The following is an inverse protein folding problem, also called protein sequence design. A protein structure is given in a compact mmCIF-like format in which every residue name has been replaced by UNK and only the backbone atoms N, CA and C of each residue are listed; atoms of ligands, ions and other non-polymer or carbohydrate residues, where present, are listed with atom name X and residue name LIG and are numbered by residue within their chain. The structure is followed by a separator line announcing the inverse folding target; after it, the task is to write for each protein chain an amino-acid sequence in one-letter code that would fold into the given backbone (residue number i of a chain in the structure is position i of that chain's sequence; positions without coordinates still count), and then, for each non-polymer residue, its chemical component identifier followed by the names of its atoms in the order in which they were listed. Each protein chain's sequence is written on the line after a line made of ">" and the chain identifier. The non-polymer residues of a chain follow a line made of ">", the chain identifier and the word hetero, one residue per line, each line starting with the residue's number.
data_IF_857655120725
#
_entry.id   IF_857655120725
#
_cell.length_a   1.000
_cell.length_b   1.000
_cell.length_c   1.000
_cell.angle_alpha   90.00
_cell.angle_beta   90.00
_cell.angle_gamma   90.00
#
_symmetry.space_group_name_H-M   'P 1'
#
loop_
_entity.id
_entity.type
_entity.pdbx_description
1 polymer ?
#
# COMPACT_ATOMS: atom_id res chain seq x y z
N UNK A 1 31.15 6.78 10.45
CA UNK A 1 31.17 5.75 9.81
C UNK A 1 30.36 5.56 8.73
N UNK A 2 29.85 5.52 7.19
CA UNK A 2 28.81 6.00 6.40
C UNK A 2 27.76 4.52 6.73
N UNK A 3 26.80 4.85 6.70
CA UNK A 3 25.75 3.32 6.75
C UNK A 3 26.49 2.96 5.71
N UNK A 4 25.82 1.20 6.05
CA UNK A 4 26.05 0.02 4.94
C UNK A 4 24.96 0.59 3.90
N UNK A 5 25.73 -0.06 2.76
CA UNK A 5 24.65 0.22 1.43
C UNK A 5 24.08 -1.03 1.25
N UNK A 6 22.72 -1.03 1.18
CA UNK A 6 21.53 -2.22 0.74
C UNK A 6 21.97 -2.56 -1.17
N UNK A 7 22.10 -3.51 -1.64
CA UNK A 7 21.11 -3.82 -2.89
C UNK A 7 19.81 -3.97 -3.08
N UNK A 8 19.00 -3.22 -3.44
CA UNK A 8 17.55 -2.97 -2.99
C UNK A 8 16.96 -3.14 -4.63
N UNK A 9 15.76 -4.27 -4.78
CA UNK A 9 15.01 -3.79 -5.37
C UNK A 9 13.63 -3.71 -4.69
N UNK A 10 13.00 -2.36 -5.60
CA UNK A 10 12.02 -1.70 -5.45
C UNK A 10 10.35 -2.68 -6.24
N UNK A 11 9.39 -2.80 -5.63
CA UNK A 11 8.40 -3.41 -5.71
C UNK A 11 7.28 -2.39 -5.66
N UNK A 12 6.51 -1.72 -6.70
CA UNK A 12 5.21 -0.91 -6.49
C UNK A 12 4.42 -1.18 -7.43
N UNK A 13 3.38 -0.81 -8.06
CA UNK A 13 2.79 -0.06 -9.07
C UNK A 13 1.77 1.45 -8.77
N UNK A 14 0.68 1.21 -7.41
CA UNK A 14 0.11 2.62 -7.45
C UNK A 14 1.36 3.72 -7.00
N UNK A 15 0.00 4.87 -7.23
CA UNK A 15 1.06 6.01 -6.93
C UNK A 15 1.44 6.52 -5.40
N UNK A 16 0.82 4.96 -4.29
CA UNK A 16 1.18 5.51 -3.16
C UNK A 16 2.75 4.96 -2.68
N UNK A 17 3.51 3.96 -3.43
CA UNK A 17 4.74 3.73 -3.37
C UNK A 17 5.88 4.82 -3.61
N UNK A 18 5.14 5.61 -4.82
CA UNK A 18 6.25 6.71 -5.48
C UNK A 18 6.68 7.91 -4.12
N UNK A 19 6.17 8.52 -3.76
CA UNK A 19 6.95 9.35 -2.74
C UNK A 19 8.35 8.31 -2.04
N UNK A 20 7.85 7.24 -1.83
CA UNK A 20 9.19 6.43 -0.63
C UNK A 20 9.98 5.91 -1.65
N UNK A 21 9.74 5.35 -2.85
CA UNK A 21 10.46 4.82 -3.65
C UNK A 21 11.84 6.47 -4.16
N UNK A 22 11.08 6.84 -4.53
CA UNK A 22 11.77 8.55 -5.03
C UNK A 22 12.93 8.75 -3.91
N UNK A 23 12.13 8.91 -2.43
CA UNK A 23 13.50 9.10 -1.69
C UNK A 23 14.49 7.82 -1.23
N UNK A 24 14.08 6.62 -1.70
CA UNK A 24 15.00 6.21 -1.44
C UNK A 24 16.36 5.53 -2.61
N UNK A 25 15.62 6.05 -3.58
CA UNK A 25 16.25 6.48 -4.65
C UNK A 25 17.87 7.84 -4.68
N UNK A 26 17.52 8.26 -3.59
CA UNK A 26 18.02 9.34 -3.18
C UNK A 26 19.17 9.30 -1.95
N UNK A 27 19.26 8.26 -1.73
CA UNK A 27 19.72 7.36 -0.48
C UNK A 27 21.14 6.73 -0.18
N UNK A 28 21.72 6.45 0.12
CA UNK A 28 22.84 5.92 0.50
C UNK A 28 22.87 4.52 -0.21
N UNK A 29 21.67 3.75 -0.22
CA UNK A 29 21.25 2.52 -0.94
C UNK A 29 21.52 2.27 -2.68
N UNK A 30 21.70 0.98 -2.82
CA UNK A 30 21.66 1.15 -4.49
C UNK A 30 20.57 0.36 -4.98
N UNK A 31 19.89 0.80 -6.21
CA UNK A 31 18.83 -0.08 -6.57
C UNK A 31 18.75 -0.51 -7.62
N UNK A 32 18.85 -1.75 -7.66
CA UNK A 32 19.52 -2.96 -8.74
C UNK A 32 18.34 -3.16 -9.53
N UNK A 33 16.60 -3.00 -9.31
CA UNK A 33 15.35 -2.97 -10.26
C UNK A 33 14.54 -2.54 -9.59
N UNK A 34 13.84 -2.41 -10.51
CA UNK A 34 11.92 -1.83 -10.07
C UNK A 34 10.94 -2.42 -10.81
N UNK A 35 10.47 -3.35 -9.77
CA UNK A 35 9.62 -4.21 -10.07
C UNK A 35 8.15 -3.29 -10.21
N UNK A 36 7.59 -3.90 -11.35
CA UNK A 36 5.96 -3.50 -11.58
C UNK A 36 5.17 -4.16 -12.15
N UNK A 37 3.98 -4.02 -12.29
CA UNK A 37 2.85 -5.05 -12.92
C UNK A 37 2.84 -4.32 -14.43
N UNK A 38 2.93 -5.58 -15.29
CA UNK A 38 2.78 -5.13 -17.43
C UNK A 38 2.24 -3.59 -17.57
N UNK A 39 2.46 -3.10 -18.11
CA UNK A 39 1.42 -1.84 -18.44
C UNK A 39 -0.12 -2.87 -18.73
N UNK A 40 -0.94 -1.99 -19.04
CA UNK A 40 -2.18 -2.56 -19.35
C UNK A 40 -2.84 -1.34 -20.51
N UNK A 41 -4.02 -2.30 -21.55
CA UNK A 41 -3.77 -1.52 -22.72
C UNK A 41 -5.05 -0.59 -22.28
N UNK A 42 -5.11 0.40 -22.93
CA UNK A 42 -6.06 1.39 -22.76
C UNK A 42 -7.36 1.23 -23.35
N UNK A 43 -8.76 1.15 -22.49
CA UNK A 43 -9.72 0.79 -23.54
C UNK A 43 -10.09 1.87 -24.66
N UNK A 44 -9.16 2.36 -25.80
CA UNK A 44 -9.19 2.93 -26.39
C UNK A 44 -8.58 2.67 -28.50
N UNK A 45 -8.80 3.15 -29.38
CA UNK A 45 -8.92 2.43 -30.58
C UNK A 45 -7.15 2.46 -31.00
N UNK A 46 -6.72 3.72 -30.42
CA UNK A 46 -5.13 4.18 -30.09
C UNK A 46 -4.43 2.61 -29.44
N UNK A 47 -5.02 1.53 -28.80
CA UNK A 47 -3.87 0.86 -28.10
C UNK A 47 -2.88 1.25 -27.22
N UNK A 48 -2.97 2.13 -26.62
CA UNK A 48 -1.98 3.30 -25.89
C UNK A 48 -1.53 2.36 -24.60
N UNK A 49 -0.70 1.96 -24.39
CA UNK A 49 -0.53 1.09 -23.25
C UNK A 49 -0.21 2.37 -21.89
N UNK A 50 -1.04 2.25 -20.58
CA UNK A 50 -1.21 2.89 -20.04
C UNK A 50 0.02 2.30 -18.83
N UNK A 51 1.65 3.38 -18.58
CA UNK A 51 2.20 3.02 -17.39
C UNK A 51 2.01 2.95 -16.01
N UNK A 52 2.26 1.80 -15.24
CA UNK A 52 2.26 2.49 -13.75
C UNK A 52 2.79 4.07 -13.37
N UNK A 53 2.26 4.43 -12.70
CA UNK A 53 2.77 5.47 -11.79
C UNK A 53 4.55 5.09 -11.68
N UNK A 54 4.38 3.82 -11.04
CA UNK A 54 6.02 3.06 -9.98
C UNK A 54 6.80 3.63 -11.38
N UNK A 55 6.55 2.86 -12.87
CA UNK A 55 7.18 2.32 -13.96
C UNK A 55 7.46 4.20 -14.37
N UNK A 56 6.43 4.60 -14.67
CA UNK A 56 6.73 6.23 -15.41
C UNK A 56 7.59 7.04 -14.40
N UNK A 57 7.79 7.10 -13.31
CA UNK A 57 8.50 7.33 -12.21
C UNK A 57 9.60 6.50 -12.40
N UNK A 58 10.22 5.51 -12.31
CA UNK A 58 11.31 4.53 -12.03
C UNK A 58 11.92 4.90 -13.73
N UNK A 59 11.47 5.04 -15.09
CA UNK A 59 11.57 5.48 -16.21
C UNK A 59 12.68 6.95 -16.38
N UNK A 60 11.51 7.78 -15.82
CA UNK A 60 12.39 8.91 -15.52
C UNK A 60 13.37 9.30 -14.69
N UNK A 61 13.99 8.18 -13.54
CA UNK A 61 14.96 8.18 -12.84
C UNK A 61 16.01 7.46 -13.86
N UNK A 62 15.49 6.72 -14.87
CA UNK A 62 16.54 6.11 -15.54
C UNK A 62 17.10 4.95 -14.82
N UNK A 63 15.94 4.42 -13.84
CA UNK A 63 16.10 3.01 -13.52
C UNK A 63 15.50 1.49 -14.29
N UNK A 64 16.52 0.54 -13.99
CA UNK A 64 16.19 -0.32 -14.70
C UNK A 64 14.72 -1.14 -13.92
N UNK A 65 13.39 -1.45 -14.89
CA UNK A 65 12.90 -1.71 -14.79
C UNK A 65 11.82 -3.49 -15.38
N UNK A 66 11.69 -4.11 -14.33
CA UNK A 66 10.88 -5.12 -15.05
C UNK A 66 9.24 -5.40 -14.71
N UNK A 67 8.73 -6.10 -15.69
CA UNK A 67 7.17 -6.11 -15.37
C UNK A 67 7.01 -7.24 -15.73
N UNK A 68 7.13 -8.80 -14.50
CA UNK A 68 6.80 -10.21 -14.77
C UNK A 68 5.24 -9.86 -14.84
N UNK A 69 4.51 -11.17 -15.75
CA UNK A 69 2.98 -11.24 -14.88
C UNK A 69 2.73 -12.05 -13.86
N UNK A 70 3.83 -12.82 -13.40
CA UNK A 70 3.69 -13.46 -12.33
C UNK A 70 5.48 -13.30 -11.42
N UNK A 71 5.37 -12.92 -10.45
CA UNK A 71 6.66 -12.80 -9.79
C UNK A 71 6.71 -14.05 -9.24
N UNK A 72 6.25 -14.76 -8.64
CA UNK A 72 6.34 -16.04 -8.47
C UNK A 72 6.16 -17.36 -9.17
N UNK A 73 6.68 -16.84 -10.66
CA UNK A 73 6.83 -17.85 -11.81
C UNK A 73 8.59 -18.15 -10.98
N UNK A 74 8.80 -19.70 -11.95
CA UNK A 74 10.19 -19.97 -11.75
C UNK A 74 11.13 -18.90 -12.24
N UNK A 75 11.12 -18.75 -13.83
CA UNK A 75 11.90 -17.91 -13.86
C UNK A 75 11.75 -16.23 -13.82
N UNK A 76 10.44 -15.67 -12.81
CA UNK A 76 11.00 -14.66 -12.02
C UNK A 76 11.80 -14.57 -10.61
N UNK A 77 11.61 -15.49 -10.55
CA UNK A 77 12.43 -16.06 -9.19
C UNK A 77 14.05 -16.11 -9.68
N UNK A 78 14.26 -16.84 -10.44
CA UNK A 78 15.60 -17.02 -11.00
C UNK A 78 15.94 -15.92 -11.11
N UNK A 79 15.49 -15.21 -12.24
CA UNK A 79 16.15 -13.55 -12.32
C UNK A 79 16.41 -13.06 -11.28
N UNK A 80 15.47 -12.67 -10.47
CA UNK A 80 14.78 -11.79 -9.17
C UNK A 80 16.86 -12.27 -8.50
N UNK A 81 16.68 -13.53 -8.17
CA UNK A 81 17.98 -14.18 -7.12
C UNK A 81 19.23 -13.98 -7.82
N UNK A 82 19.13 -13.89 -9.60
CA UNK A 82 20.34 -13.25 -10.16
C UNK A 82 20.92 -12.21 -9.67
N UNK A 83 19.84 -11.06 -9.43
CA UNK A 83 20.09 -9.60 -9.38
C UNK A 83 21.33 -9.32 -7.64
N UNK A 84 21.16 -10.27 -7.11
CA UNK A 84 21.58 -10.91 -5.68
C UNK A 84 20.89 -9.54 -4.78
N UNK A 85 19.92 -9.17 -4.36
CA UNK A 85 19.39 -8.47 -3.93
C UNK A 85 19.72 -8.49 -2.51
N UNK A 86 19.81 -7.63 -1.30
CA UNK A 86 19.70 -7.44 0.05
C UNK A 86 18.41 -7.38 0.70
N UNK A 87 17.58 -6.73 0.06
CA UNK A 87 16.22 -6.40 0.56
C UNK A 87 15.05 -6.33 -0.95
N UNK A 88 14.30 -6.43 -0.61
CA UNK A 88 13.06 -6.32 -1.07
C UNK A 88 12.10 -5.25 -0.69
N UNK A 89 11.92 -4.09 -1.32
CA UNK A 89 10.76 -3.09 -0.64
C UNK A 89 9.66 -3.40 -1.21
N UNK A 90 8.54 -3.34 -0.80
CA UNK A 90 7.42 -3.63 -1.49
C UNK A 90 6.79 -2.75 -1.18
N UNK A 91 6.07 -1.93 -1.57
CA UNK A 91 4.91 -1.06 -1.70
C UNK A 91 3.70 -0.99 -2.78
N UNK A 92 2.27 -1.31 -2.43
CA UNK A 92 1.47 -1.32 -3.37
C UNK A 92 1.88 -2.17 -4.94
N UNK A 93 2.26 -3.05 -4.56
CA UNK A 93 2.67 -3.64 -5.57
C UNK A 93 0.90 -5.03 -6.39
N UNK A 94 0.91 -4.84 -5.60
CA UNK A 94 -0.87 -5.99 -5.73
C UNK A 94 -0.43 -7.30 -6.43
N UNK A 95 0.87 -7.93 -5.99
CA UNK A 95 0.88 -9.27 -5.91
C UNK A 95 1.20 -9.96 -4.60
N UNK A 96 1.38 -11.07 -4.60
CA UNK A 96 1.53 -11.96 -2.56
C UNK A 96 2.86 -12.38 -3.26
N UNK A 97 4.21 -12.05 -2.32
CA UNK A 97 5.16 -12.69 -2.68
C UNK A 97 5.18 -14.45 -2.32
N UNK A 98 5.64 -15.32 -2.94
CA UNK A 98 5.74 -16.87 -2.01
C UNK A 98 7.03 -16.60 -1.28
N UNK A 99 7.41 -17.41 -0.48
CA UNK A 99 8.28 -17.97 -0.06
C UNK A 99 9.83 -18.05 -0.83
N UNK A 100 9.55 -18.28 -1.66
CA UNK A 100 10.76 -18.69 -2.44
C UNK A 100 11.37 -17.10 -3.50
N UNK A 101 10.20 -16.27 -3.53
CA UNK A 101 10.33 -15.02 -3.92
C UNK A 101 10.82 -14.10 -3.23
N UNK A 102 10.51 -14.36 -1.85
CA UNK A 102 11.35 -13.65 -0.62
C UNK A 102 12.09 -14.15 -0.40
N UNK A 103 12.92 -15.45 -0.42
CA UNK A 103 14.23 -16.06 0.01
C UNK A 103 15.21 -15.92 -1.32
N UNK A 104 14.76 -15.40 -2.51
CA UNK A 104 15.95 -14.68 -2.97
C UNK A 104 16.63 -13.46 -2.45
N UNK A 105 15.94 -12.40 -1.15
CA UNK A 105 16.98 -11.60 -0.79
C UNK A 105 17.90 -11.98 0.67
N UNK A 106 18.29 -11.27 0.88
CA UNK A 106 19.30 -11.71 2.09
C UNK A 106 18.62 -11.96 3.17
N UNK A 107 18.05 -10.35 3.48
CA UNK A 107 17.29 -9.86 3.98
C UNK A 107 15.54 -10.24 3.80
N UNK A 108 15.20 -10.86 3.15
CA UNK A 108 13.76 -11.44 2.83
C UNK A 108 13.34 -9.34 1.87
N UNK A 109 12.07 -9.39 2.66
CA UNK A 109 11.23 -8.00 2.14
C UNK A 109 10.76 -7.55 3.16
N UNK A 110 10.49 -6.37 3.12
CA UNK A 110 9.48 -5.01 3.72
C UNK A 110 8.58 -4.94 2.93
N UNK A 111 7.32 -4.45 3.95
CA UNK A 111 5.94 -4.21 3.13
C UNK A 111 6.10 -2.51 3.34
N UNK A 112 5.49 -1.59 2.89
CA UNK A 112 5.01 -0.26 3.45
C UNK A 112 3.96 -0.33 3.35
N UNK A 113 2.47 -0.09 4.59
CA UNK A 113 1.30 -0.58 4.37
C UNK A 113 0.17 0.53 4.89
N UNK A 114 -0.64 0.93 4.34
CA UNK A 114 -1.30 1.98 4.73
C UNK A 114 -2.58 1.96 6.12
N UNK A 115 -1.73 1.69 6.67
CA UNK A 115 -2.63 1.69 8.06
C UNK A 115 -1.56 1.34 9.10
N UNK A 116 -2.29 1.57 10.77
CA UNK A 116 -1.63 0.91 12.28
C UNK A 116 -1.93 -0.12 12.42
N UNK A 117 -1.01 -1.16 11.84
CA UNK A 117 -1.40 -2.46 11.97
C UNK A 117 -1.43 -2.69 13.08
N UNK A 118 -1.71 -4.13 13.95
CA UNK A 118 -2.87 -4.70 12.93
C UNK A 118 -4.03 -4.47 12.71
N UNK A 119 -4.48 -3.28 12.51
CA UNK A 119 -5.51 -2.84 12.16
C UNK A 119 -5.94 -3.15 10.47
N UNK A 120 -6.40 -3.08 9.99
CA UNK A 120 -7.24 -3.05 8.21
C UNK A 120 -6.11 -4.18 7.86
N UNK A 121 -5.35 -5.17 7.68
CA UNK A 121 -4.56 -5.96 7.27
C UNK A 121 -5.48 -6.52 5.95
N UNK A 122 -5.28 -6.04 4.54
CA UNK A 122 -5.53 -6.33 3.29
C UNK A 122 -5.27 -5.38 2.38
N UNK A 123 -6.57 -5.48 1.39
CA UNK A 123 -5.87 -4.46 0.03
C UNK A 123 -6.55 -3.26 -0.10
N UNK A 124 -7.46 -2.41 0.99
CA UNK A 124 -7.64 -1.16 1.08
C UNK A 124 -7.50 -0.63 2.41
N UNK A 125 -6.10 -0.51 3.08
CA UNK A 125 -6.22 -0.09 4.51
C UNK A 125 -6.64 1.46 4.64
N UNK A 126 -6.57 2.47 4.02
CA UNK A 126 -7.10 3.61 3.72
C UNK A 126 -8.43 4.13 3.47
N UNK A 127 -9.05 3.25 2.88
CA UNK A 127 -10.67 3.29 3.08
C UNK A 127 -11.09 2.63 3.90
N UNK A 128 -10.59 1.38 4.69
CA UNK A 128 -11.44 0.76 5.73
C UNK A 128 -11.08 1.17 6.79
N UNK A 129 -9.68 2.21 7.17
CA UNK A 129 -9.79 3.54 8.41
C UNK A 129 -10.90 4.33 8.39
N UNK A 130 -11.17 5.04 6.84
CA UNK A 130 -12.19 6.01 6.81
C UNK A 130 -13.69 5.23 7.49
N UNK A 131 -13.75 3.93 6.90
CA UNK A 131 -15.25 3.20 6.87
C UNK A 131 -15.95 2.94 8.51
N UNK A 132 -14.60 2.44 9.15
CA UNK A 132 -14.52 2.21 10.33
C UNK A 132 -14.54 3.35 11.60
N UNK A 133 -14.15 4.57 10.66
CA UNK A 133 -14.42 5.86 11.68
C UNK A 133 -13.53 5.77 13.03
N UNK A 134 -12.16 5.26 12.35
CA UNK A 134 -11.05 5.48 13.35
C UNK A 134 -10.36 7.24 13.17
N UNK A 135 -10.50 7.57 14.64
CA UNK A 135 -9.44 8.77 14.68
C UNK A 135 -8.60 9.04 14.06
N UNK A 136 -7.29 7.93 13.76
CA UNK A 136 -6.39 8.21 13.29
C UNK A 136 -6.12 6.42 12.52
N UNK A 137 -5.13 7.24 11.72
CA UNK A 137 -4.95 6.79 9.96
C UNK A 137 -3.05 6.73 10.32
N UNK A 138 -2.49 5.79 9.49
CA UNK A 138 -1.23 6.04 9.40
C UNK A 138 -0.91 4.97 9.03
N UNK A 139 0.99 4.53 8.68
CA UNK A 139 1.78 3.48 7.90
C UNK A 139 2.38 2.83 8.71
N UNK A 140 2.66 1.55 8.62
CA UNK A 140 3.15 0.35 9.13
C UNK A 140 4.28 -0.08 8.17
N UNK A 141 5.26 -0.16 8.68
CA UNK A 141 6.01 -1.13 7.73
C UNK A 141 6.99 -2.13 8.48
N UNK A 142 6.51 -3.03 8.06
CA UNK A 142 6.59 -4.84 8.54
C UNK A 142 7.39 -5.55 7.59
N UNK A 143 8.33 -6.41 8.46
CA UNK A 143 8.67 -7.45 7.42
C UNK A 143 7.91 -8.36 7.23
N UNK A 144 8.05 -8.58 6.01
CA UNK A 144 6.70 -9.65 5.18
C UNK A 144 7.00 -11.03 5.84
N UNK A 145 5.90 -11.47 5.60
CA UNK A 145 5.86 -13.12 6.03
C UNK A 145 5.04 -13.86 5.18
N UNK A 146 4.50 -15.28 4.89
CA UNK A 146 3.54 -15.99 4.46
C UNK A 146 1.64 -15.49 4.25
N UNK A 147 1.97 -14.77 5.53
CA UNK A 147 0.91 -14.61 6.56
C UNK A 147 0.84 -13.06 5.69
N UNK A 148 -0.30 -12.78 4.89
CA UNK A 148 -0.90 -11.40 4.56
C UNK A 148 -1.01 -10.26 5.49
N UNK A 149 -0.09 -9.10 5.40
CA UNK A 149 0.31 -8.22 6.49
C UNK A 149 0.47 -9.04 7.74
N UNK A 150 1.13 -10.05 8.09
CA UNK A 150 1.40 -10.55 9.52
C UNK A 150 2.61 -10.38 10.37
N UNK A 151 3.43 -9.96 9.69
CA UNK A 151 5.01 -9.82 10.13
C UNK A 151 5.26 -8.93 10.87
N UNK A 152 6.44 -9.12 11.62
CA UNK A 152 6.31 -8.22 12.58
C UNK A 152 6.50 -6.72 12.07
N UNK A 153 6.52 -5.81 12.80
CA UNK A 153 5.92 -4.14 12.60
C UNK A 153 7.96 -3.82 13.13
N UNK A 154 8.23 -2.98 11.95
CA UNK A 154 9.78 -2.54 12.06
C UNK A 154 9.56 -0.91 12.30
N UNK A 155 8.58 -0.53 11.62
CA UNK A 155 8.48 1.14 12.01
C UNK A 155 6.79 1.30 11.44
N UNK A 156 6.04 2.25 12.83
CA UNK A 156 5.27 3.48 12.85
C UNK A 156 4.60 4.04 12.51
N UNK A 157 3.96 4.79 11.95
CA UNK A 157 3.41 6.45 12.13
C UNK A 157 2.22 6.63 12.05
N UNK A 158 1.76 7.24 12.88
CA UNK A 158 0.20 7.64 13.12
C UNK A 158 -0.25 9.20 12.77
N UNK A 159 -1.11 9.26 12.32
CA UNK A 159 -1.66 10.80 12.03
C UNK A 159 -3.12 10.85 12.34
N UNK A 160 -3.99 12.29 12.71
CA UNK A 160 -5.72 12.03 12.88
C UNK A 160 -6.32 12.46 11.48
N UNK A 161 -6.98 11.71 11.05
CA UNK A 161 -7.90 11.79 10.31
C UNK A 161 -9.04 12.64 10.15
N UNK A 162 -8.96 14.07 8.55
CA UNK A 162 -9.73 14.86 9.29
C UNK A 162 -10.92 14.70 9.01
N UNK A 163 -11.80 15.68 9.54
CA UNK A 163 -13.24 15.45 9.89
C UNK A 163 -13.93 15.08 8.14
N UNK A 164 -13.91 16.10 7.38
CA UNK A 164 -14.04 15.65 5.81
C UNK A 164 -13.25 15.43 4.77
N UNK A 165 -11.97 14.95 5.53
CA UNK A 165 -11.04 14.27 4.72
C UNK A 165 -11.46 12.74 3.75
N UNK A 166 -11.71 12.64 2.46
CA UNK A 166 -11.75 11.39 2.11
C UNK A 166 -10.61 10.70 1.73
N UNK A 167 -10.96 9.55 1.46
CA UNK A 167 -9.59 8.61 1.51
C UNK A 167 -8.69 8.71 0.15
N UNK A 168 -8.99 9.43 -0.80
CA UNK A 168 -7.91 10.20 -2.00
C UNK A 168 -7.46 10.97 -1.62
N UNK A 169 -7.58 12.29 -0.52
CA UNK A 169 -6.46 12.85 0.55
C UNK A 169 -5.95 12.26 1.42
N UNK A 170 -6.36 11.51 1.82
CA UNK A 170 -5.45 10.60 3.05
C UNK A 170 -4.90 9.54 2.46
N UNK A 171 -4.72 9.08 1.45
CA UNK A 171 -3.97 8.32 0.57
C UNK A 171 -3.11 8.99 0.08
N UNK A 172 -2.75 10.03 -0.26
CA UNK A 172 -2.16 10.96 -0.80
C UNK A 172 -0.51 11.58 0.42
N UNK A 173 -1.85 11.44 1.41
CA UNK A 173 -0.79 12.36 3.12
C UNK A 173 -0.21 10.89 3.50
N UNK A 174 -0.81 9.67 3.63
CA UNK A 174 0.31 8.43 3.95
C UNK A 174 0.77 8.09 3.58
N UNK A 175 0.83 8.66 2.09
CA UNK A 175 2.16 7.79 1.28
C UNK A 175 3.57 8.73 1.45
N UNK A 176 3.24 9.93 1.69
CA UNK A 176 4.37 11.27 2.53
C UNK A 176 4.96 10.96 3.32
N UNK A 177 3.69 10.75 4.45
CA UNK A 177 4.21 10.13 5.67
C UNK A 177 5.18 8.86 5.72
N UNK A 178 4.52 7.78 5.37
CA UNK A 178 5.47 6.36 4.62
C UNK A 178 7.16 6.83 4.41
N UNK A 179 7.49 8.05 3.83
CA UNK A 179 8.60 8.26 3.11
C UNK A 179 9.68 7.63 4.90
N UNK A 180 9.50 8.56 5.83
CA UNK A 180 10.81 8.16 6.63
C UNK A 180 10.74 7.00 7.30
N UNK A 181 9.81 6.30 7.87
CA UNK A 181 9.93 5.40 8.10
C UNK A 181 9.97 3.49 7.69
N UNK A 182 9.97 4.02 6.37
CA UNK A 182 10.57 2.88 5.77
C UNK A 182 12.00 3.24 5.01
N UNK A 183 12.83 4.04 5.30
CA UNK A 183 14.01 4.85 5.48
C UNK A 183 14.66 3.92 6.47
N UNK A 184 14.02 4.67 7.50
CA UNK A 184 14.23 4.01 9.14
C UNK A 184 14.47 2.25 9.36
N UNK A 185 13.08 1.54 8.66
CA UNK A 185 13.19 0.65 8.57
C UNK A 185 14.41 -0.01 7.24
N UNK A 186 14.78 0.40 6.86
CA UNK A 186 16.21 -0.21 5.76
C UNK A 186 17.27 -0.19 6.36
N UNK A 187 17.50 1.41 6.95
CA UNK A 187 18.48 1.62 7.80
C UNK A 187 18.71 0.79 8.78
N UNK A 188 17.98 0.48 9.58
CA UNK A 188 17.99 -0.70 10.86
C UNK A 188 18.08 -2.20 10.43
N UNK A 189 17.91 -2.60 9.07
CA UNK A 189 18.09 -3.99 9.04
C UNK A 189 19.56 -4.02 8.51
N UNK A 190 19.83 -2.96 7.77
CA UNK A 190 21.33 -2.55 7.58
C UNK A 190 22.15 -2.70 8.25
N UNK A 191 22.22 -1.68 9.47
CA UNK A 191 22.92 -1.59 10.82
C UNK A 191 23.12 -2.88 11.54
N UNK A 192 21.27 -3.97 11.72
CA UNK A 192 21.22 -5.59 12.46
C UNK A 192 22.34 -6.28 11.37
N UNK A 193 22.21 -6.35 9.99
CA UNK A 193 23.09 -7.19 9.04
C UNK A 193 24.91 -6.67 10.00
N UNK A 194 25.42 -5.84 9.61
CA UNK A 194 27.01 -5.09 9.95
C UNK A 194 27.21 -5.92 11.25
N UNK A 195 25.88 -5.51 12.63
CA UNK A 195 26.44 -6.11 13.84
C UNK A 195 26.37 -7.74 14.20
N UNK A 196 25.99 -8.45 12.96
CA UNK A 196 25.83 -9.94 13.13
C UNK A 196 26.61 -11.01 12.37
N UNK A 197 27.04 -9.98 11.25
CA UNK A 197 28.33 -10.70 10.65
C UNK A 197 28.74 -12.11 10.91
N UNK A 198 29.29 -12.32 12.19
CA UNK A 198 29.74 -13.47 12.51
C UNK A 198 28.98 -14.01 13.10
N UNK A 199 27.63 -13.96 13.15
CA UNK A 199 26.54 -15.11 13.47
C UNK A 199 24.98 -14.76 12.69
N UNK A 200 25.36 -15.28 11.44
CA UNK A 200 23.94 -15.49 11.06
C UNK A 200 23.13 -16.40 11.27
N UNK A 201 21.64 -15.85 12.27
CA UNK A 201 21.01 -16.35 12.81
C UNK A 201 19.75 -16.18 11.94
N UNK A 202 19.67 -17.32 11.38
CA UNK A 202 18.42 -17.33 10.58
C UNK A 202 16.58 -16.98 11.54
N UNK A 203 16.74 -17.11 12.66
CA UNK A 203 15.62 -16.81 13.72
C UNK A 203 15.24 -15.37 14.39
N UNK A 204 16.68 -14.57 14.09
CA UNK A 204 16.58 -13.11 14.28
C UNK A 204 14.88 -12.39 13.60
N UNK A 205 13.65 -12.13 14.59
CA UNK A 205 12.77 -11.51 14.23
C UNK A 205 12.94 -10.26 14.80
N UNK A 206 13.10 -9.26 13.69
CA UNK A 206 13.28 -8.03 13.68
C UNK A 206 12.33 -7.05 13.69
N UNK A 207 11.95 -6.58 14.69
CA UNK A 207 10.10 -5.94 14.79
C UNK A 207 9.55 -5.95 15.78
N UNK A 208 8.77 -5.66 16.12
CA UNK A 208 7.72 -6.16 16.89
C UNK A 208 6.40 -6.91 16.23
N UNK A 209 6.60 -8.04 16.82
CA UNK A 209 5.15 -9.30 16.97
C UNK A 209 3.71 -8.11 17.04
N UNK A 210 3.09 -8.40 16.10
CA UNK A 210 1.86 -8.02 15.78
C UNK A 210 0.51 -8.74 16.98
N UNK A 211 -0.06 -7.80 17.91
CA UNK A 211 -1.35 -8.73 18.49
C UNK A 211 -2.45 -8.98 17.82
N UNK A 212 -2.82 -10.11 17.94
CA UNK A 212 -3.55 -10.93 17.07
C UNK A 212 -4.95 -10.58 17.51
N UNK A 213 -5.28 -10.14 18.32
CA UNK A 213 -6.50 -9.70 18.99
C UNK A 213 -6.89 -8.45 18.19
N UNK A 214 -6.01 -7.69 17.90
CA UNK A 214 -6.31 -6.26 17.31
C UNK A 214 -6.43 -6.35 16.13
N UNK A 215 -6.16 -7.53 15.65
CA UNK A 215 -6.37 -7.68 14.05
C UNK A 215 -7.54 -7.51 13.32
N UNK A 216 -7.72 -6.70 12.26
CA UNK A 216 -8.88 -6.48 11.50
C UNK A 216 -8.43 -6.44 9.78
N UNK A 217 -9.72 -6.57 9.33
CA UNK A 217 -9.67 -6.96 7.90
C UNK A 217 -10.33 -6.04 6.53
N UNK A 218 -8.87 -5.45 6.14
CA UNK A 218 -9.41 -4.55 5.16
C UNK A 218 -9.73 -5.13 3.33
N UNK A 219 -10.54 -5.87 3.34
CA UNK A 219 -10.81 -6.27 1.88
C UNK A 219 -10.45 -5.59 1.05
N UNK A 220 -10.58 -6.09 -0.49
CA UNK A 220 -10.80 -5.58 -1.66
C UNK A 220 -12.16 -5.08 -1.95
N UNK A 221 -12.01 -3.27 -1.97
CA UNK A 221 -13.57 -3.00 -1.98
C UNK A 221 -14.53 -3.35 -3.88
N UNK A 222 -15.54 -3.28 -3.63
CA UNK A 222 -16.22 -3.87 -4.99
C UNK A 222 -17.39 -2.93 -5.35
N UNK A 223 -18.07 -2.82 -6.29
CA UNK A 223 -18.83 -1.89 -6.85
C UNK A 223 -19.88 -1.61 -5.98
N UNK A 224 -20.45 -2.84 -5.47
CA UNK A 224 -21.38 -2.95 -4.50
C UNK A 224 -21.03 -2.02 -3.38
N UNK A 225 -20.05 -1.94 -2.77
CA UNK A 225 -19.89 -1.50 -1.53
C UNK A 225 -20.15 0.34 -1.45
N UNK A 226 -20.28 0.71 -2.90
CA UNK A 226 -20.49 2.14 -2.80
C UNK A 226 -22.41 2.45 -2.95
N UNK A 227 -22.96 1.23 -2.88
CA UNK A 227 -24.16 1.35 -2.77
C UNK A 227 -24.76 2.17 -1.69
N UNK A 228 -25.81 3.39 -1.11
CA UNK A 228 -25.97 3.81 0.07
C UNK A 228 -27.50 3.47 0.10
N UNK A 229 -27.17 3.47 1.69
CA UNK A 229 -28.41 2.64 1.92
C UNK A 229 -29.48 3.64 3.01
N UNK A 230 -30.32 4.15 2.52
CA UNK A 230 -30.30 5.85 3.36
C UNK A 230 -31.11 4.91 4.77
N UNK A 231 -31.32 4.16 5.12
CA UNK A 231 -31.58 3.63 6.45
C UNK A 231 -30.52 3.83 7.37
N UNK A 232 -28.93 3.40 7.30
CA UNK A 232 -28.21 4.00 7.74
C UNK A 232 -28.18 5.08 8.35
N UNK A 233 -27.60 5.39 9.95
CA UNK A 233 -26.91 6.39 10.53
C UNK A 233 -26.39 8.12 9.58
N UNK A 234 -26.12 9.25 9.76
CA UNK A 234 -26.01 9.76 8.99
C UNK A 234 -24.68 9.56 8.78
N UNK A 235 -23.92 9.39 10.22
CA UNK A 235 -22.51 8.95 10.27
C UNK A 235 -22.05 8.04 9.71
N UNK A 236 -22.67 6.96 9.14
CA UNK A 236 -22.01 5.80 8.29
C UNK A 236 -22.03 6.17 7.06
N UNK A 237 -23.05 6.91 7.05
CA UNK A 237 -23.24 7.51 5.27
C UNK A 237 -21.89 8.54 4.82
N UNK A 238 -21.77 9.24 6.11
CA UNK A 238 -20.42 10.16 5.29
C UNK A 238 -19.70 9.67 5.23
N UNK A 239 -18.99 8.43 6.26
CA UNK A 239 -17.93 7.79 5.99
C UNK A 239 -17.69 7.12 4.71
N UNK A 240 -18.56 6.20 4.29
CA UNK A 240 -19.23 5.41 2.86
C UNK A 240 -18.87 6.73 1.90
N UNK A 241 -19.44 7.96 2.25
CA UNK A 241 -19.16 9.12 1.17
C UNK A 241 -17.52 9.22 0.79
N UNK A 242 -17.06 9.38 2.32
CA UNK A 242 -15.88 9.73 2.12
C UNK A 242 -14.09 8.93 1.96
N UNK A 243 -14.37 7.46 2.57
CA UNK A 243 -13.97 6.77 2.31
C UNK A 243 -14.59 5.75 0.91
N UNK A 244 -14.98 6.21 0.19
CA UNK A 244 -15.15 5.57 -1.21
C UNK A 244 -15.26 6.29 -2.28
N UNK A 245 -14.15 7.37 -1.89
CA UNK A 245 -14.02 7.83 -2.73
C UNK A 245 -12.24 8.13 -3.24
N UNK A 246 -11.96 7.70 -4.95
CA UNK A 246 -12.47 7.78 -5.84
C UNK A 246 -13.47 6.63 -6.32
N UNK A 247 -12.98 6.17 -6.14
CA UNK A 247 -13.19 4.56 -6.00
C UNK A 247 -14.28 3.51 -5.17
N UNK A 248 -14.94 2.91 -4.79
CA UNK A 248 -15.97 2.64 -6.31
C UNK A 248 -17.18 3.98 -6.53
N UNK A 249 -16.77 4.85 -5.43
CA UNK A 249 -17.66 5.92 -5.46
C UNK A 249 -19.05 5.75 -4.50
N UNK A 250 -20.04 6.59 -4.22
CA UNK A 250 -21.39 6.51 -3.63
C UNK A 250 -22.05 6.71 -4.48
N UNK A 251 -23.70 5.82 -4.49
CA UNK A 251 -24.77 6.24 -5.16
C UNK A 251 -25.86 5.33 -4.32
N UNK A 252 -26.84 6.10 -4.63
CA UNK A 252 -28.45 5.86 -4.47
C UNK A 252 -29.56 5.44 -5.62
N UNK A 253 -30.19 4.69 -4.90
CA UNK A 253 -31.43 4.76 -6.11
C UNK A 253 -32.35 5.41 -6.05
N UNK A 254 -32.77 6.60 -6.73
CA UNK A 254 -33.92 6.76 -6.33
C UNK A 254 -35.46 6.84 -7.01
N UNK A 255 -36.40 6.38 -6.98
CA UNK A 255 -37.53 5.71 -7.55
C UNK A 255 -38.50 7.07 -7.97
N UNK A 256 -38.73 7.19 -8.85
CA UNK A 256 -39.58 8.71 -9.17
C UNK A 256 -41.41 7.95 -8.86
N UNK A 257 -42.11 8.90 -9.29
CA UNK A 257 -43.78 8.66 -9.15
C UNK A 257 -43.99 7.46 -10.00
N UNK A 258 -43.46 7.18 -11.03
CA UNK A 258 -43.30 6.01 -12.17
C UNK A 258 -43.54 4.77 -11.93
N UNK A 259 -42.17 4.71 -10.97
CA UNK A 259 -42.08 3.42 -10.22
C UNK A 259 -40.34 3.27 -10.77
N UNK A 260 -40.02 4.18 -11.59
CA UNK A 260 -38.63 4.09 -12.96
C UNK A 260 -37.42 4.62 -11.72
N UNK A 261 -36.84 3.60 -11.53
CA UNK A 261 -35.53 3.66 -10.59
C UNK A 261 -34.07 4.01 -11.68
N UNK A 262 -33.87 5.50 -10.77
CA UNK A 262 -32.95 6.29 -11.68
C UNK A 262 -31.56 6.23 -10.33
N UNK A 263 -30.30 6.13 -10.93
CA UNK A 263 -29.19 6.18 -10.30
C UNK A 263 -28.64 6.82 -10.01
N UNK A 264 -28.54 7.75 -8.54
CA UNK A 264 -27.60 9.08 -8.60
C UNK A 264 -26.57 8.96 -8.06
N UNK A 265 -24.88 9.56 -8.21
CA UNK A 265 -23.99 9.79 -7.79
C UNK A 265 -24.21 10.41 -7.08
N UNK A 266 -23.36 10.01 -5.33
CA UNK A 266 -23.08 10.84 -4.44
C UNK A 266 -21.48 11.65 -4.60
N UNK A 267 -21.02 12.43 -4.69
CA UNK A 267 -19.50 13.26 -4.70
C UNK A 267 -19.63 13.83 -3.29
N UNK A 268 -20.52 14.24 -2.41
CA UNK A 268 -20.29 14.95 -0.93
C UNK A 268 -21.73 14.93 -0.61
N UNK A 269 -21.73 15.04 1.07
CA UNK A 269 -22.73 15.24 1.83
C UNK A 269 -22.22 16.26 2.56
N UNK A 270 -23.39 17.23 3.23
CA UNK A 270 -23.07 17.93 4.13
C UNK A 270 -24.16 17.78 4.89
N UNK A 271 -24.11 18.10 6.18
CA UNK A 271 -24.81 18.28 7.34
C UNK A 271 -25.49 19.12 7.24
N UNK A 272 -26.77 19.43 6.98
CA UNK A 272 -27.71 20.60 6.84
C UNK A 272 -27.46 20.64 8.20
N UNK A 273 -27.71 22.14 9.18
CA UNK A 273 -27.96 22.65 10.31
C UNK A 273 -29.46 22.62 10.55
N UNK A 274 -29.33 21.88 11.65
CA UNK A 274 -30.87 21.94 12.26
C UNK A 274 -30.62 23.86 12.76
N UNK A 275 -31.54 24.50 12.23
CA UNK A 275 -32.10 25.22 12.47
C UNK A 275 -32.74 25.27 13.89
N UNK A 276 -32.54 25.58 14.66
CA UNK A 276 -33.24 25.53 16.32
C UNK A 276 -33.96 26.67 16.19
#
# INVERSE_FOLDING_TARGET
>A
MSDPSLKLVLMGTGPFAVPSFRKIARSGHTIVSVVTKPPVAKPSRDKELLESPVMSWARQEGLSVATPVSINDPTSIQWLGELKPDLLVVCDYGQILSNDALATARLGGINLHGSLLPRHRGAAPVQWSILAGDAQAGVSVIHMTPKLDAGPVLEQRATPIGEHENAQELEVRLSELGIEPTLLAIDTLARDTLAHESSPSIDRVVGIPQARELTTKAPRLKKTDGQLDFRYRLAWSDRQIRGLQPWPGVYGNLVNAQGKSIRMVIHNAHRAGVDS
#
